data_IF_754578295867
#
_entry.id   IF_754578295867
#
_cell.length_a   1.000
_cell.length_b   1.000
_cell.length_c   1.000
_cell.angle_alpha   90.00
_cell.angle_beta   90.00
_cell.angle_gamma   90.00
#
_symmetry.space_group_name_H-M   'P 1'
#
loop_
_entity.id
_entity.type
_entity.pdbx_description
1 polymer ?
#
# COMPACT_ATOMS: atom_id res chain seq x y z
N UNK A 1 -36.44 -47.23 -12.79
CA UNK A 1 -36.24 -46.93 -11.55
C UNK A 1 -34.22 -46.62 -11.65
N UNK A 2 -33.78 -47.31 -11.88
CA UNK A 2 -32.30 -47.43 -11.54
C UNK A 2 -31.51 -45.94 -12.42
N UNK A 3 -31.93 -45.64 -13.18
CA UNK A 3 -31.53 -44.57 -14.32
C UNK A 3 -32.23 -42.87 -13.31
N UNK A 4 -33.57 -43.05 -13.06
CA UNK A 4 -33.53 -41.74 -12.00
C UNK A 4 -33.12 -41.55 -10.73
N UNK A 5 -31.98 -43.03 -10.00
CA UNK A 5 -31.23 -42.57 -9.24
C UNK A 5 -30.26 -41.79 -9.85
N UNK A 6 -29.51 -42.19 -10.59
CA UNK A 6 -28.01 -41.79 -11.23
C UNK A 6 -28.34 -40.08 -11.35
N UNK A 7 -29.37 -40.14 -11.77
CA UNK A 7 -29.13 -38.38 -12.05
C UNK A 7 -29.47 -37.56 -10.97
N UNK A 8 -30.09 -38.03 -9.69
CA UNK A 8 -30.19 -37.44 -8.47
C UNK A 8 -29.14 -37.11 -8.24
N UNK A 9 -28.33 -38.26 -7.68
CA UNK A 9 -26.66 -37.94 -7.91
C UNK A 9 -25.88 -37.32 -7.85
N UNK A 10 -26.05 -37.20 -9.60
CA UNK A 10 -25.25 -36.36 -10.42
C UNK A 10 -25.28 -35.20 -10.10
N UNK A 11 -26.49 -34.93 -10.20
CA UNK A 11 -27.55 -32.92 -9.73
C UNK A 11 -26.73 -32.81 -8.67
N UNK A 12 -26.69 -33.48 -7.58
CA UNK A 12 -26.02 -33.47 -5.87
C UNK A 12 -24.96 -32.53 -6.13
N UNK A 13 -23.74 -34.09 -6.75
CA UNK A 13 -22.62 -33.81 -7.15
C UNK A 13 -22.39 -32.04 -7.89
N UNK A 14 -23.32 -32.01 -8.51
CA UNK A 14 -22.96 -31.02 -9.77
C UNK A 14 -23.39 -29.63 -8.64
N UNK A 15 -24.51 -29.44 -8.10
CA UNK A 15 -24.94 -28.59 -7.03
C UNK A 15 -23.91 -28.39 -5.67
N UNK A 16 -23.32 -29.45 -5.48
CA UNK A 16 -22.31 -29.10 -4.50
C UNK A 16 -20.94 -27.93 -4.97
N UNK A 17 -20.00 -28.45 -6.64
CA UNK A 17 -19.40 -28.08 -6.81
C UNK A 17 -19.83 -26.54 -7.18
N UNK A 18 -21.02 -26.46 -7.59
CA UNK A 18 -21.20 -25.06 -7.96
C UNK A 18 -21.21 -23.65 -6.50
N UNK A 19 -21.76 -24.69 -5.57
CA UNK A 19 -21.70 -24.04 -4.37
C UNK A 19 -20.50 -23.70 -3.78
N UNK A 20 -19.47 -24.48 -3.89
CA UNK A 20 -18.03 -24.43 -3.69
C UNK A 20 -17.16 -22.90 -3.99
N UNK A 21 -17.36 -23.15 -6.03
CA UNK A 21 -16.76 -22.23 -6.62
C UNK A 21 -17.64 -21.21 -6.21
N UNK A 22 -19.07 -20.69 -5.89
CA UNK A 22 -19.31 -19.20 -5.04
C UNK A 22 -19.23 -19.32 -3.94
N UNK A 23 -18.86 -19.77 -2.72
CA UNK A 23 -18.19 -19.74 -1.65
C UNK A 23 -16.13 -19.23 -2.23
N UNK A 24 -15.54 -19.69 -3.47
CA UNK A 24 -14.53 -19.20 -3.19
C UNK A 24 -14.48 -17.79 -4.19
N UNK A 25 -15.73 -17.59 -4.87
CA UNK A 25 -15.82 -15.97 -5.48
C UNK A 25 -15.69 -15.38 -4.37
N UNK A 26 -16.82 -15.23 -3.66
CA UNK A 26 -17.44 -14.33 -2.35
C UNK A 26 -16.46 -14.21 -1.43
N UNK A 27 -15.43 -15.05 -1.29
CA UNK A 27 -13.94 -14.83 0.00
C UNK A 27 -13.41 -13.39 -0.65
N UNK A 28 -13.98 -12.07 0.16
CA UNK A 28 -12.50 -11.53 -0.13
C UNK A 28 -11.71 -11.72 0.12
N UNK A 29 -10.77 -10.90 -0.70
CA UNK A 29 -9.27 -11.25 -0.79
C UNK A 29 -9.13 -9.81 0.17
N UNK A 30 -8.36 -9.76 1.19
CA UNK A 30 -8.15 -8.79 2.44
C UNK A 30 -6.98 -8.64 1.69
N UNK A 31 -6.72 -8.02 0.89
CA UNK A 31 -5.80 -7.02 0.66
C UNK A 31 -5.15 -6.02 1.68
N UNK A 32 -4.43 -6.46 2.44
CA UNK A 32 -4.20 -5.80 3.18
C UNK A 32 -3.00 -4.59 3.27
N UNK A 33 -3.85 -3.53 3.02
CA UNK A 33 -2.87 -2.34 2.31
C UNK A 33 -2.82 -1.60 3.63
N UNK A 34 -1.42 -0.84 3.51
CA UNK A 34 -0.87 -0.50 4.61
C UNK A 34 -2.00 1.21 4.75
N UNK A 35 -1.53 1.96 6.11
CA UNK A 35 -2.55 3.16 5.88
C UNK A 35 -1.48 4.05 6.55
N UNK A 36 -1.97 5.03 5.96
CA UNK A 36 -1.08 5.95 6.61
C UNK A 36 -1.54 6.80 8.01
N UNK A 37 -0.58 7.16 8.73
CA UNK A 37 -1.20 7.39 9.81
C UNK A 37 -0.75 9.09 9.62
N UNK A 38 0.75 9.28 9.87
CA UNK A 38 1.17 10.37 10.41
C UNK A 38 2.06 10.79 9.31
N UNK A 39 2.19 12.06 9.21
CA UNK A 39 3.19 12.91 7.75
C UNK A 39 4.10 13.97 9.19
N UNK A 40 5.23 13.98 9.82
CA UNK A 40 5.95 14.89 10.36
C UNK A 40 6.92 15.77 9.72
N UNK A 41 7.04 15.33 8.59
CA UNK A 41 8.36 15.72 7.47
C UNK A 41 8.74 14.32 6.53
N UNK A 42 9.62 14.73 5.63
CA UNK A 42 9.56 13.81 4.27
C UNK A 42 10.25 12.41 5.14
N UNK A 43 11.56 12.84 6.12
CA UNK A 43 11.56 11.92 6.69
C UNK A 43 11.35 11.06 8.30
N UNK A 44 10.33 11.19 8.38
CA UNK A 44 9.42 11.01 8.90
C UNK A 44 8.50 10.98 9.20
N UNK A 45 7.73 9.57 8.68
CA UNK A 45 6.45 9.14 8.54
C UNK A 45 5.95 7.96 8.79
N UNK A 46 4.83 8.00 9.26
CA UNK A 46 4.34 6.84 10.30
C UNK A 46 3.17 6.35 9.59
N UNK A 47 3.33 4.48 9.28
CA UNK A 47 2.49 3.83 8.69
C UNK A 47 1.88 2.76 9.39
N UNK A 48 0.73 3.03 9.35
CA UNK A 48 0.33 1.33 10.10
C UNK A 48 -0.36 0.31 9.23
N UNK A 49 0.65 -0.88 9.73
CA UNK A 49 0.29 -2.53 8.75
C UNK A 49 0.51 -3.30 9.97
N UNK A 50 -0.93 -4.48 9.62
CA UNK A 50 -1.18 -4.92 10.65
C UNK A 50 -0.86 -4.84 11.94
N UNK A 51 -1.84 -3.72 12.99
CA UNK A 51 -1.57 -3.42 14.07
C UNK A 51 -0.05 -2.92 14.18
N UNK A 52 1.17 -3.30 13.15
CA UNK A 52 2.37 -2.57 13.72
C UNK A 52 2.25 -1.03 13.15
N UNK A 53 2.98 0.04 13.98
CA UNK A 53 3.52 1.04 13.47
C UNK A 53 4.32 1.06 12.92
N UNK A 54 4.75 1.65 11.76
CA UNK A 54 6.33 1.61 10.44
C UNK A 54 7.14 3.23 10.21
N UNK A 55 8.05 3.21 10.93
CA UNK A 55 8.26 4.41 11.03
C UNK A 55 9.36 4.13 8.95
N UNK A 56 8.79 5.55 8.71
CA UNK A 56 9.64 5.42 7.24
C UNK A 56 9.84 7.29 6.95
N UNK A 57 11.39 6.78 5.83
CA UNK A 57 11.72 7.89 5.75
C UNK A 57 11.45 7.90 3.91
N UNK A 58 11.52 8.61 3.06
CA UNK A 58 11.15 8.94 1.85
C UNK A 58 12.73 8.51 1.16
N UNK A 59 12.49 7.65 0.56
CA UNK A 59 13.81 7.14 -0.33
C UNK A 59 14.47 8.17 -1.23
N UNK A 60 15.69 8.57 -0.93
CA UNK A 60 16.14 9.17 -2.61
C UNK A 60 15.45 10.99 -2.71
N UNK A 61 15.36 11.14 -1.38
CA UNK A 61 14.95 12.72 -1.47
C UNK A 61 16.31 13.37 0.20
N UNK A 62 16.46 14.89 -0.90
CA UNK A 62 16.93 15.72 0.10
C UNK A 62 16.27 17.05 -0.51
N UNK A 63 16.30 17.75 0.54
CA UNK A 63 15.20 18.85 0.69
C UNK A 63 15.78 20.08 1.64
N UNK A 64 16.26 21.01 0.85
CA UNK A 64 16.58 21.70 1.70
C UNK A 64 15.74 22.49 2.75
N UNK A 65 16.70 23.01 4.30
CA UNK A 65 15.69 23.30 5.33
C UNK A 65 14.83 24.32 5.36
N UNK A 66 15.02 25.27 4.20
CA UNK A 66 13.73 26.36 4.42
C UNK A 66 12.79 25.75 3.36
N UNK A 67 12.70 24.84 2.95
CA UNK A 67 11.58 23.98 1.89
C UNK A 67 11.13 22.89 2.37
N UNK A 68 11.35 22.07 3.61
CA UNK A 68 10.53 20.94 4.24
C UNK A 68 9.32 21.76 4.78
N UNK A 69 9.03 22.86 5.05
CA UNK A 69 7.50 23.05 5.75
C UNK A 69 6.88 22.81 4.57
N UNK A 70 7.08 23.94 3.06
CA UNK A 70 5.96 23.62 2.20
C UNK A 70 5.90 21.69 1.84
N UNK A 71 7.10 21.25 1.67
CA UNK A 71 7.03 20.16 0.85
C UNK A 71 6.26 19.00 2.12
N UNK A 72 6.20 19.19 3.17
CA UNK A 72 5.71 18.40 4.24
C UNK A 72 3.89 18.93 3.83
N UNK A 73 3.33 20.28 3.94
CA UNK A 73 2.42 20.44 3.04
C UNK A 73 1.80 20.18 1.96
N UNK A 74 2.62 19.60 0.72
CA UNK A 74 1.88 18.90 0.30
C UNK A 74 2.14 17.68 0.27
N UNK A 75 2.98 17.10 0.79
CA UNK A 75 2.23 15.58 1.19
C UNK A 75 1.24 15.71 1.90
N UNK A 76 1.23 16.46 3.01
CA UNK A 76 -0.16 16.24 3.87
C UNK A 76 -1.52 16.63 3.10
N UNK A 77 -1.45 17.23 2.22
CA UNK A 77 -2.30 17.48 1.04
C UNK A 77 -2.33 16.42 0.39
N UNK A 78 -1.86 15.85 -0.70
CA UNK A 78 -2.15 14.53 -1.12
C UNK A 78 -2.41 13.30 -0.87
N UNK A 79 -1.60 13.13 0.93
CA UNK A 79 -1.83 11.93 1.58
C UNK A 79 -2.52 12.32 2.94
N UNK A 80 -3.50 12.64 2.71
CA UNK A 80 -3.88 12.09 4.29
C UNK A 80 -4.23 11.24 4.96
N UNK A 81 -4.33 11.57 6.27
CA UNK A 81 -4.49 10.68 7.29
C UNK A 81 -5.61 9.59 7.10
N UNK A 82 -5.57 8.39 7.17
CA UNK A 82 -6.46 7.37 6.80
C UNK A 82 -5.78 6.69 4.83
N UNK A 83 -5.23 7.41 4.21
CA UNK A 83 -4.50 7.35 2.96
C UNK A 83 -4.10 5.45 2.81
N UNK A 84 -4.81 4.88 1.82
CA UNK A 84 -4.31 3.39 1.42
C UNK A 84 -2.45 3.47 0.74
N UNK A 85 -1.84 3.17 1.20
CA UNK A 85 -0.72 3.12 0.56
C UNK A 85 0.35 1.95 0.51
N UNK A 86 1.01 1.72 -0.75
CA UNK A 86 1.58 0.83 -0.87
C UNK A 86 3.30 1.31 -0.66
N UNK A 87 4.07 0.32 0.11
CA UNK A 87 5.31 0.66 0.67
C UNK A 87 6.97 -0.13 -0.18
N UNK A 88 7.46 0.45 -0.66
CA UNK A 88 8.49 -0.47 -1.20
C UNK A 88 9.68 0.10 -0.52
N UNK A 89 10.59 -0.98 0.32
CA UNK A 89 11.73 -0.53 1.32
C UNK A 89 13.08 -0.58 0.01
N UNK A 90 13.62 0.52 -0.04
CA UNK A 90 15.37 -0.17 -0.49
C UNK A 90 16.26 -0.21 0.90
N UNK A 91 16.41 -0.48 2.17
CA UNK A 91 17.15 -0.32 3.35
C UNK A 91 16.62 0.27 4.53
N UNK A 92 17.35 0.47 5.22
CA UNK A 92 16.84 1.47 6.69
C UNK A 92 18.10 2.41 7.05
N UNK A 93 17.37 3.34 8.03
CA UNK A 93 18.67 4.02 8.28
C UNK A 93 18.30 4.54 9.54
N UNK A 94 18.91 3.61 10.33
CA UNK A 94 18.92 3.52 12.01
C UNK A 94 17.73 2.63 12.43
N UNK A 95 16.66 3.66 13.26
CA UNK A 95 14.98 2.90 13.12
C UNK A 95 14.07 3.09 11.98
N UNK A 96 14.45 3.87 11.30
CA UNK A 96 13.82 3.81 10.10
C UNK A 96 13.95 3.14 8.77
N UNK A 97 12.84 2.95 8.40
CA UNK A 97 12.68 1.91 6.78
C UNK A 97 13.20 3.19 5.82
N UNK A 98 13.75 2.86 5.04
CA UNK A 98 14.09 3.99 3.99
C UNK A 98 13.02 3.62 2.73
N UNK A 99 12.08 4.28 2.57
CA UNK A 99 11.06 3.19 1.00
C UNK A 99 10.49 4.21 0.44
N UNK A 100 9.89 4.04 -0.65
CA UNK A 100 9.24 4.83 -1.81
C UNK A 100 7.54 4.26 -1.06
N UNK A 101 6.88 5.54 -1.11
CA UNK A 101 5.47 5.35 -0.83
C UNK A 101 4.49 5.80 -2.13
N UNK A 102 3.29 4.77 -2.15
CA UNK A 102 2.66 4.87 -3.42
C UNK A 102 0.95 4.82 -3.29
N UNK A 103 0.31 5.75 -3.20
CA UNK A 103 -1.17 5.87 -3.25
C UNK A 103 -1.49 5.01 -3.35
N UNK A 104 -2.64 3.71 -3.10
CA UNK A 104 -2.97 2.12 -3.75
C UNK A 104 -4.11 2.91 -4.95
N UNK A 105 -5.07 4.05 -4.83
CA UNK A 105 -6.08 4.38 -5.83
C UNK A 105 -5.18 4.92 -6.80
N UNK A 106 -4.14 5.42 -7.21
CA UNK A 106 -3.78 5.83 -8.51
C UNK A 106 -1.86 5.71 -8.69
N UNK A 107 -1.71 5.14 -7.77
CA UNK A 107 -0.10 4.68 -7.53
C UNK A 107 0.90 6.16 -7.43
N UNK A 108 0.00 7.31 -7.40
CA UNK A 108 0.77 8.52 -6.96
C UNK A 108 1.99 8.43 -5.73
N UNK A 109 3.51 8.37 -6.40
CA UNK A 109 4.32 8.50 -5.49
C UNK A 109 5.09 9.57 -4.75
N UNK A 110 4.79 9.61 -3.48
CA UNK A 110 5.22 10.73 -2.81
C UNK A 110 6.46 11.67 -3.05
N UNK A 111 7.39 10.87 -3.45
CA UNK A 111 8.44 11.28 -4.05
C UNK A 111 8.83 12.42 -5.76
N UNK A 112 7.53 11.71 -6.14
CA UNK A 112 6.92 12.64 -7.15
C UNK A 112 6.55 13.87 -7.46
N UNK A 113 5.76 13.75 -6.31
CA UNK A 113 5.41 15.39 -5.76
C UNK A 113 5.95 16.09 -5.44
N UNK A 114 7.41 15.88 -4.72
CA UNK A 114 8.53 16.83 -4.47
C UNK A 114 9.51 17.04 -5.31
N UNK A 115 9.55 16.75 -6.70
CA UNK A 115 10.37 16.64 -7.69
C UNK A 115 10.93 18.38 -7.46
N UNK A 116 10.45 19.39 -7.37
CA UNK A 116 10.82 20.39 -7.55
C UNK A 116 11.86 20.79 -6.68
N UNK A 117 11.52 20.31 -5.29
CA UNK A 117 12.15 20.62 -3.88
C UNK A 117 13.42 19.61 -3.79
N UNK A 118 13.50 18.96 -4.93
CA UNK A 118 14.51 17.53 -4.17
C UNK A 118 15.62 18.11 -5.04
N UNK A 119 16.72 18.41 -4.49
CA UNK A 119 17.81 19.01 -4.74
C UNK A 119 19.13 17.53 -5.05
N UNK A 120 19.04 16.21 -4.34
CA UNK A 120 19.59 15.01 -5.00
C UNK A 120 19.55 14.42 -6.12
N UNK A 121 19.36 14.96 -7.39
CA UNK A 121 19.09 14.64 -8.68
C UNK A 121 20.75 14.02 -8.74
N UNK A 122 20.04 12.75 -8.98
CA UNK A 122 21.24 11.55 -9.42
C UNK A 122 22.20 10.81 -8.21
N UNK A 123 21.80 11.02 -7.12
CA UNK A 123 22.52 10.23 -6.06
C UNK A 123 21.65 8.98 -5.22
N UNK A 124 20.66 8.54 -6.38
CA UNK A 124 19.77 7.66 -6.11
C UNK A 124 20.40 6.63 -6.77
N UNK A 125 21.20 5.17 -5.25
CA UNK A 125 21.34 4.06 -6.22
C UNK A 125 19.83 3.24 -6.53
N UNK A 126 20.27 2.94 -7.67
CA UNK A 126 19.67 1.88 -8.40
C UNK A 126 19.74 1.08 -8.16
#
# INVERSE_FOLDING_TARGET
MIVKIKNVYGLKILLQIILIFIVLIICPVNINSAELLQINDVNNIVVGDQNRSLYLSLYCIDINQNEKENATKILKRNFPRGTKVKIKPYGSNGSRLLAKIFRVDDDTEMTELLKTYNSSKGNCLN
#
